data_IF_874202656655
#
_entry.id   IF_874202656655
#
_cell.length_a   1.000
_cell.length_b   1.000
_cell.length_c   1.000
_cell.angle_alpha   90.00
_cell.angle_beta   90.00
_cell.angle_gamma   90.00
#
_symmetry.space_group_name_H-M   'P 1'
#
loop_
_entity.id
_entity.type
_entity.pdbx_description
1 polymer ?
#
# COMPACT_ATOMS: atom_id res chain seq x y z
N UNK A 1 4.86 3.85 17.43
CA UNK A 1 5.48 2.86 17.37
C UNK A 1 6.39 1.94 17.89
N UNK A 2 6.79 0.49 17.79
CA UNK A 2 7.71 0.20 18.09
C UNK A 2 8.00 -1.17 17.21
N UNK A 3 8.77 -1.84 17.27
CA UNK A 3 9.30 -3.14 16.38
C UNK A 3 8.31 -4.22 17.55
N UNK A 4 8.13 -5.30 16.28
CA UNK A 4 7.59 -6.56 16.71
C UNK A 4 8.44 -7.41 17.58
N UNK A 5 8.51 -8.12 18.72
CA UNK A 5 9.23 -8.43 19.90
C UNK A 5 9.45 -9.85 18.79
N UNK A 6 8.55 -11.05 18.10
CA UNK A 6 8.75 -11.75 17.39
C UNK A 6 8.98 -11.32 15.82
N UNK A 7 9.15 -10.53 15.53
CA UNK A 7 9.58 -10.06 13.92
C UNK A 7 10.37 -8.66 14.16
N UNK A 8 11.44 -8.61 13.51
CA UNK A 8 12.26 -7.27 13.42
C UNK A 8 11.88 -6.58 11.99
N UNK A 9 11.38 -7.22 10.95
CA UNK A 9 10.83 -6.48 10.02
C UNK A 9 9.38 -6.63 10.19
N UNK A 10 8.73 -6.25 11.37
CA UNK A 10 7.32 -5.66 11.89
C UNK A 10 7.29 -4.47 12.82
N UNK A 11 6.51 -3.55 12.18
CA UNK A 11 6.77 -2.58 13.10
C UNK A 11 5.28 -2.72 13.44
N UNK A 12 4.46 -2.13 14.65
CA UNK A 12 3.59 -1.94 15.64
C UNK A 12 3.23 -0.62 16.23
N UNK A 13 1.98 -0.10 16.92
CA UNK A 13 1.92 0.63 17.37
C UNK A 13 2.56 0.47 18.81
N UNK A 14 3.01 1.37 19.72
CA UNK A 14 3.75 0.94 20.60
C UNK A 14 2.49 0.79 21.80
N UNK A 15 0.88 1.63 21.82
CA UNK A 15 -0.02 1.30 22.41
C UNK A 15 -0.92 0.20 21.22
N UNK A 16 -1.62 -1.05 22.32
CA UNK A 16 -2.09 -1.84 21.74
C UNK A 16 -3.04 -1.30 21.66
N UNK A 17 -4.01 -0.67 20.77
CA UNK A 17 -5.87 -0.67 20.60
C UNK A 17 -6.58 -1.40 21.30
N UNK A 18 -8.01 -1.37 22.03
CA UNK A 18 -8.47 -2.66 23.04
C UNK A 18 -9.92 -1.88 21.63
N UNK A 19 -10.73 -3.32 21.83
CA UNK A 19 -11.77 -2.87 21.22
C UNK A 19 -12.24 -2.44 20.22
N UNK A 20 -11.25 -3.16 18.93
CA UNK A 20 -11.42 -2.13 17.36
C UNK A 20 -10.66 -3.64 16.59
N UNK A 21 -11.04 -2.94 15.23
CA UNK A 21 -10.60 -3.91 14.24
C UNK A 21 -8.99 -3.37 13.52
N UNK A 22 -7.93 -4.38 13.88
CA UNK A 22 -6.68 -4.11 13.43
C UNK A 22 -6.59 -3.44 11.87
N UNK A 23 -5.71 -3.05 11.79
CA UNK A 23 -5.13 -2.60 10.16
C UNK A 23 -3.44 -3.11 10.05
N UNK A 24 -3.61 -3.85 9.26
CA UNK A 24 -1.95 -4.45 8.74
C UNK A 24 -1.91 -3.78 7.11
N UNK A 25 -0.64 -3.83 6.84
CA UNK A 25 -0.42 -3.14 5.43
C UNK A 25 1.10 -4.42 5.50
N UNK A 26 1.65 -3.87 4.18
CA UNK A 26 2.96 -4.27 3.77
C UNK A 26 3.41 -4.05 2.64
N UNK A 27 4.82 -4.30 2.24
CA UNK A 27 5.33 -3.88 0.94
C UNK A 27 7.21 -3.91 1.00
N UNK A 28 7.64 -3.39 0.42
CA UNK A 28 9.11 -3.56 0.49
C UNK A 28 10.05 -1.95 0.73
N UNK A 29 10.75 -2.09 1.26
CA UNK A 29 11.26 -0.86 2.20
C UNK A 29 12.02 0.09 0.95
N UNK A 30 11.97 0.13 -0.19
CA UNK A 30 12.53 1.03 -1.27
C UNK A 30 11.20 1.95 -1.20
N UNK A 31 9.99 1.61 -0.73
CA UNK A 31 8.60 2.49 -0.97
C UNK A 31 8.62 3.61 0.28
N UNK A 32 9.59 3.18 1.20
CA UNK A 32 9.39 3.82 2.57
C UNK A 32 9.42 5.38 2.23
N UNK A 33 8.69 6.27 3.18
CA UNK A 33 7.58 5.98 4.14
C UNK A 33 6.23 5.48 3.84
N UNK A 34 5.97 4.76 2.82
CA UNK A 34 4.47 4.59 2.22
C UNK A 34 3.59 3.54 3.36
N UNK A 35 4.33 2.60 3.97
CA UNK A 35 4.31 1.38 5.01
C UNK A 35 4.30 2.42 6.44
N UNK A 36 5.34 2.22 6.90
CA UNK A 36 5.99 2.62 8.53
C UNK A 36 5.58 3.77 8.89
N UNK A 37 5.27 5.07 7.90
CA UNK A 37 4.67 6.12 8.01
C UNK A 37 3.80 6.32 8.25
N UNK A 38 3.09 4.96 8.00
CA UNK A 38 1.27 5.10 8.50
C UNK A 38 1.09 4.15 9.52
N UNK A 39 1.96 3.77 10.07
CA UNK A 39 1.99 2.99 11.80
C UNK A 39 0.91 4.02 13.26
N UNK A 40 0.29 3.99 13.86
CA UNK A 40 -0.73 5.29 14.38
C UNK A 40 -1.81 4.89 14.59
N UNK A 41 -2.60 5.93 15.32
CA UNK A 41 -3.99 6.07 15.48
C UNK A 41 -4.20 6.12 14.53
N UNK A 42 -5.44 6.07 14.21
CA UNK A 42 -6.38 6.27 13.05
C UNK A 42 -5.80 5.95 11.87
N UNK A 43 -4.83 5.43 11.69
CA UNK A 43 -4.41 4.83 10.79
C UNK A 43 -4.33 3.07 10.77
N UNK A 44 -3.20 2.75 10.70
CA UNK A 44 -2.22 1.26 10.61
C UNK A 44 -2.03 0.40 12.04
N UNK A 45 -2.50 -0.54 12.16
CA UNK A 45 -1.74 -0.86 13.74
C UNK A 45 -0.67 -1.54 13.42
N UNK A 46 -0.28 -2.44 12.02
CA UNK A 46 1.00 -2.58 12.09
C UNK A 46 1.77 -3.09 10.45
N UNK A 47 2.67 -2.97 10.24
CA UNK A 47 3.06 -3.56 8.95
C UNK A 47 4.16 -4.50 8.68
N UNK A 48 4.27 -5.27 7.81
CA UNK A 48 5.36 -6.05 7.31
C UNK A 48 6.11 -5.21 6.02
N UNK A 49 7.58 -5.41 6.62
CA UNK A 49 8.53 -4.68 5.66
C UNK A 49 9.27 -6.05 5.08
N UNK A 50 9.17 -5.68 3.60
CA UNK A 50 10.16 -7.00 2.89
C UNK A 50 11.35 -6.06 2.51
N UNK A 51 12.07 -6.73 1.79
CA UNK A 51 13.72 -5.84 1.02
C UNK A 51 12.77 -4.75 0.03
N UNK A 52 14.13 -4.85 -0.20
CA UNK A 52 14.14 -3.07 -1.40
C UNK A 52 12.43 -2.90 -2.09
N UNK A 53 12.99 -3.78 -3.41
CA UNK A 53 11.44 -3.94 -3.89
C UNK A 53 10.95 -5.68 -4.19
N UNK A 54 10.67 -5.67 -3.04
CA UNK A 54 10.33 -7.36 -2.74
C UNK A 54 9.55 -6.94 -1.71
N UNK A 55 8.53 -7.91 -1.65
CA UNK A 55 7.13 -8.44 -0.97
C UNK A 55 7.43 -8.72 0.35
N UNK A 56 6.81 -8.47 1.50
CA UNK A 56 7.23 -9.24 2.67
C UNK A 56 6.98 -10.60 2.36
N UNK A 57 7.83 -11.51 3.08
CA UNK A 57 7.62 -12.72 3.65
C UNK A 57 6.09 -13.21 4.31
N UNK A 58 5.61 -14.64 3.77
CA UNK A 58 4.41 -15.38 4.49
C UNK A 58 4.44 -14.92 6.68
N UNK A 59 6.22 -14.88 6.98
CA UNK A 59 5.76 -15.07 8.10
C UNK A 59 5.77 -13.89 8.86
N UNK A 60 6.49 -12.79 8.49
CA UNK A 60 6.64 -11.01 8.36
C UNK A 60 5.21 -11.09 8.76
N UNK A 61 3.85 -10.83 7.57
CA UNK A 61 3.00 -10.28 6.97
C UNK A 61 2.25 -11.24 8.36
N UNK A 62 1.82 -12.53 8.59
CA UNK A 62 1.01 -13.33 9.59
C UNK A 62 1.51 -12.58 11.00
N UNK A 63 3.25 -12.53 11.17
CA UNK A 63 3.38 -11.40 12.41
C UNK A 63 2.97 -10.15 13.04
N UNK A 64 2.31 -9.68 11.87
CA UNK A 64 2.29 -8.34 11.37
C UNK A 64 0.51 -8.35 12.00
N UNK A 65 -0.24 -9.45 11.24
CA UNK A 65 -1.39 -9.71 11.49
C UNK A 65 -1.74 -9.78 13.02
N UNK A 66 -0.98 -10.62 13.98
CA UNK A 66 -0.99 -11.39 15.25
C UNK A 66 -0.79 -9.93 15.81
N UNK A 67 0.54 -9.69 16.06
CA UNK A 67 0.80 -8.00 16.38
C UNK A 67 -0.93 -7.13 16.27
N UNK A 68 -1.38 -7.08 15.16
CA UNK A 68 -2.77 -5.80 15.16
C UNK A 68 -4.39 -6.57 15.95
N UNK A 69 -4.28 -7.59 16.15
CA UNK A 69 -5.08 -8.43 16.34
C UNK A 69 -5.47 -8.26 17.59
N UNK A 70 -6.47 -7.88 18.24
CA UNK A 70 -7.25 -7.99 19.51
C UNK A 70 -7.96 -8.61 19.66
N UNK A 71 -8.71 -9.44 19.07
CA UNK A 71 -9.91 -10.55 18.82
C UNK A 71 -11.04 -9.68 18.27
N UNK A 72 -10.97 -8.29 18.16
CA UNK A 72 -12.19 -8.17 16.44
C UNK A 72 -11.68 -7.92 15.39
N UNK A 73 -11.04 -8.99 15.19
CA UNK A 73 -10.54 -9.60 13.64
C UNK A 73 -9.33 -8.15 12.47
N UNK A 74 -8.66 -8.61 11.85
CA UNK A 74 -7.70 -7.84 11.13
C UNK A 74 -8.88 -7.10 9.64
N UNK A 75 -8.33 -5.74 8.95
CA UNK A 75 -8.15 -5.90 7.77
C UNK A 75 -7.00 -5.53 7.51
N UNK A 76 -6.41 -6.35 6.07
CA UNK A 76 -5.45 -6.08 5.14
C UNK A 76 -5.65 -5.07 4.22
N UNK A 77 -4.44 -4.41 4.53
CA UNK A 77 -5.08 -3.66 2.80
C UNK A 77 -3.56 -3.68 2.13
N UNK A 78 -3.45 -3.50 1.19
CA UNK A 78 -2.18 -3.31 -0.02
C UNK A 78 -2.46 -3.39 -1.01
N UNK A 79 -1.30 -3.07 -1.93
CA UNK A 79 -0.90 -2.66 -3.45
C UNK A 79 -1.18 -4.02 -4.25
N UNK A 80 -1.68 -3.94 -5.49
CA UNK A 80 -2.27 -4.57 -6.44
C UNK A 80 -1.17 -5.07 -7.19
N UNK A 81 -0.36 -6.31 -6.18
CA UNK A 81 1.03 -6.47 -6.65
C UNK A 81 0.93 -8.43 -6.38
N UNK A 82 1.35 -8.94 -7.52
CA UNK A 82 0.76 -10.11 -7.29
C UNK A 82 1.92 -11.02 -6.67
N UNK A 83 3.31 -10.36 -5.92
CA UNK A 83 3.97 -11.12 -4.89
C UNK A 83 3.28 -10.68 -3.60
N UNK A 84 2.58 -9.51 -3.57
CA UNK A 84 2.11 -9.33 -2.20
C UNK A 84 0.58 -9.48 -1.78
N UNK A 85 -0.17 -10.16 -2.73
CA UNK A 85 -1.50 -10.23 -2.64
C UNK A 85 -1.64 -12.25 -2.54
N UNK A 86 -0.32 -12.84 -3.30
CA UNK A 86 -0.06 -14.40 -2.64
C UNK A 86 0.31 -14.17 -1.28
N UNK A 87 1.23 -13.60 -0.91
CA UNK A 87 1.79 -14.16 0.75
C UNK A 87 1.08 -13.38 1.47
N UNK A 88 -0.19 -12.22 1.32
CA UNK A 88 -0.97 -11.95 2.13
C UNK A 88 -2.34 -12.74 2.04
N UNK A 89 -2.53 -13.34 1.17
CA UNK A 89 -3.47 -14.31 1.08
C UNK A 89 -2.49 -15.99 2.39
N UNK A 90 -1.61 -16.40 1.60
CA UNK A 90 -1.12 -17.50 2.41
C UNK A 90 -1.09 -17.20 3.48
N UNK A 91 -0.97 -15.56 4.33
CA UNK A 91 -0.07 -15.16 5.66
C UNK A 91 -2.05 -15.24 6.23
N UNK A 92 -2.72 -15.18 5.52
CA UNK A 92 -4.33 -14.96 6.02
C UNK A 92 -5.16 -16.15 6.58
N UNK A 93 -4.67 -17.35 5.25
CA UNK A 93 -4.51 -18.61 5.75
C UNK A 93 -3.76 -19.58 6.85
N UNK A 94 -3.14 -19.08 7.46
CA UNK A 94 -1.99 -19.44 8.41
C UNK A 94 -2.53 -18.64 9.69
N UNK A 95 -3.01 -17.34 9.71
CA UNK A 95 -3.63 -17.02 11.26
C UNK A 95 -5.29 -17.32 11.19
N UNK A 96 -5.51 -17.82 10.26
CA UNK A 96 -7.18 -18.24 10.39
C UNK A 96 -7.39 -19.49 10.63
N UNK A 97 -6.36 -20.65 10.97
CA UNK A 97 -5.87 -21.66 11.78
C UNK A 97 -6.10 -20.78 13.46
N UNK A 98 -5.35 -19.94 13.63
CA UNK A 98 -5.13 -19.75 15.22
C UNK A 98 -6.34 -18.89 15.41
N UNK A 99 -7.42 -18.94 14.98
CA UNK A 99 -8.76 -18.31 15.13
C UNK A 99 -8.81 -16.48 14.82
N UNK A 100 -8.00 -16.18 13.75
CA UNK A 100 -7.82 -14.83 13.75
C UNK A 100 -8.87 -14.35 12.31
N UNK A 101 -10.14 -13.95 12.51
CA UNK A 101 -10.16 -13.83 11.20
C UNK A 101 -10.22 -12.43 10.63
N UNK A 102 -9.84 -12.36 9.27
CA UNK A 102 -9.49 -11.48 8.23
C UNK A 102 -10.19 -11.12 6.98
N UNK A 103 -9.87 -9.76 6.68
CA UNK A 103 -10.30 -9.23 5.62
C UNK A 103 -9.65 -8.71 4.73
N UNK A 104 -9.37 -8.32 3.72
CA UNK A 104 -8.32 -8.34 2.77
C UNK A 104 -9.01 -6.92 1.20
N UNK A 105 -8.59 -5.99 1.93
CA UNK A 105 -8.61 -4.77 0.34
C UNK A 105 -7.83 -4.91 -0.46
N UNK A 106 -7.51 -4.74 -1.92
CA UNK A 106 -6.56 -5.11 -2.70
C UNK A 106 -6.65 -3.50 -3.32
N UNK A 107 -5.68 -2.39 -2.92
CA UNK A 107 -5.91 -1.09 -4.00
C UNK A 107 -5.20 -1.11 -5.01
N UNK A 108 -6.27 -0.68 -6.15
CA UNK A 108 -6.07 -0.30 -7.15
C UNK A 108 -6.12 1.04 -8.09
N UNK A 109 -5.85 1.85 -7.51
CA UNK A 109 -5.57 3.23 -7.61
C UNK A 109 -5.28 4.22 -8.75
N UNK A 110 -3.76 3.72 -9.69
CA UNK A 110 -3.50 3.77 -10.67
C UNK A 110 -3.60 3.86 -11.70
N UNK A 111 -4.36 4.86 -12.73
CA UNK A 111 -5.21 4.90 -14.02
C UNK A 111 -4.54 4.59 -14.91
N UNK A 112 -2.89 4.82 -15.10
CA UNK A 112 -2.27 4.83 -15.80
C UNK A 112 -1.88 3.29 -16.34
N UNK A 113 -1.95 2.38 -15.31
CA UNK A 113 -1.35 1.23 -15.74
C UNK A 113 -2.84 0.33 -16.34
N UNK A 114 -4.07 0.40 -15.93
CA UNK A 114 -4.83 -0.19 -16.98
C UNK A 114 -6.55 0.85 -17.09
N UNK A 115 -6.73 0.29 -18.50
CA UNK A 115 -7.96 1.27 -18.67
C UNK A 115 -9.14 1.40 -17.79
N UNK A 116 -10.16 1.94 -17.67
CA UNK A 116 -11.46 1.49 -16.69
C UNK A 116 -12.08 0.43 -16.45
N UNK A 117 -12.45 -0.26 -17.87
CA UNK A 117 -13.17 -0.99 -18.18
C UNK A 117 -12.28 -2.66 -17.39
N UNK A 118 -10.88 -2.28 -17.25
CA UNK A 118 -10.00 -3.30 -16.27
C UNK A 118 -9.38 -2.95 -15.35
N UNK A 119 -10.57 -1.67 -14.33
CA UNK A 119 -10.01 -1.53 -13.21
C UNK A 119 -9.24 -2.07 -12.29
N UNK A 120 -9.29 -3.59 -12.02
CA UNK A 120 -9.11 -4.45 -11.08
C UNK A 120 -7.58 -5.11 -11.58
N UNK A 121 -7.37 -4.61 -12.68
CA UNK A 121 -5.89 -4.58 -13.02
C UNK A 121 -4.71 -3.64 -12.86
N UNK A 122 -5.72 -2.59 -12.24
CA UNK A 122 -4.50 -1.79 -11.91
C UNK A 122 -3.55 -1.41 -10.35
N UNK A 123 -2.35 -1.21 -10.50
CA UNK A 123 -1.32 -0.93 -9.67
C UNK A 123 -2.00 -0.06 -8.28
N UNK A 124 -1.65 -0.56 -7.44
CA UNK A 124 -1.48 0.28 -6.29
C UNK A 124 -0.48 0.73 -6.01
N UNK A 125 -0.96 2.33 -5.67
CA UNK A 125 0.18 3.38 -5.43
C UNK A 125 0.06 4.30 -4.13
N UNK A 126 -0.12 5.65 -4.43
CA UNK A 126 -0.46 6.89 -3.34
C UNK A 126 -1.64 6.55 -2.87
N UNK A 127 -2.94 5.86 -3.63
CA UNK A 127 -4.14 5.78 -3.30
C UNK A 127 -4.22 5.48 -1.64
N UNK A 128 -3.57 3.62 -2.03
CA UNK A 128 -3.55 3.86 -0.30
C UNK A 128 -3.55 4.36 1.13
N UNK A 129 -2.91 5.45 1.31
CA UNK A 129 -2.62 6.34 2.12
C UNK A 129 -4.36 6.31 2.47
N UNK A 130 -5.08 6.87 1.34
CA UNK A 130 -6.53 7.03 1.50
C UNK A 130 -7.18 6.55 1.94
N UNK A 131 -7.12 4.85 2.06
CA UNK A 131 -7.58 3.85 2.15
C UNK A 131 -7.29 3.51 3.67
N UNK A 132 -6.24 3.61 4.25
CA UNK A 132 -5.59 3.89 5.42
C UNK A 132 -6.11 4.64 6.10
N UNK A 133 -6.25 6.01 6.17
CA UNK A 133 -6.88 6.66 6.74
C UNK A 133 -8.49 6.67 6.82
N UNK A 134 -9.32 6.45 6.34
CA UNK A 134 -10.64 6.13 6.06
C UNK A 134 -10.55 4.84 7.10
N UNK A 135 -10.43 4.33 6.32
CA UNK A 135 -10.65 2.57 7.35
C UNK A 135 -9.98 2.61 8.72
N UNK A 136 -8.70 3.08 9.16
CA UNK A 136 -8.00 3.24 10.11
C UNK A 136 -9.07 4.44 11.12
N UNK A 137 -9.55 5.12 10.25
CA UNK A 137 -10.42 6.35 11.65
C UNK A 137 -11.87 5.70 11.78
N UNK A 138 -12.27 4.98 11.21
CA UNK A 138 -13.47 4.05 11.40
C UNK A 138 -13.45 3.11 12.07
N UNK A 139 -12.30 2.53 12.23
CA UNK A 139 -12.45 1.35 13.00
C UNK A 139 -11.85 1.71 14.33
N UNK A 140 -11.08 2.80 14.66
CA UNK A 140 -11.03 3.73 15.90
C UNK A 140 -12.27 3.81 16.78
N UNK A 141 -13.98 4.02 16.11
CA UNK A 141 -14.91 4.31 16.32
C UNK A 141 -15.45 2.89 16.86
N UNK A 142 -14.66 1.53 16.53
CA UNK A 142 -15.13 0.24 17.56
C UNK A 142 -16.54 -0.22 16.63
N UNK A 143 -15.91 0.01 15.37
CA UNK A 143 -16.69 -0.62 13.84
C UNK A 143 -15.84 -1.89 13.60
N UNK A 144 -17.42 -2.92 12.85
CA UNK A 144 -17.36 -4.39 12.91
C UNK A 144 -16.27 -4.43 11.79
N UNK A 145 -15.86 -5.37 11.69
CA UNK A 145 -14.89 -5.76 10.83
C UNK A 145 -15.57 -5.98 9.15
N UNK A 146 -16.76 -6.54 9.14
CA UNK A 146 -17.84 -6.47 8.16
C UNK A 146 -17.62 -4.96 7.22
N UNK A 147 -18.13 -4.11 8.45
CA UNK A 147 -18.32 -2.42 7.86
C UNK A 147 -16.95 -1.89 7.88
N UNK A 148 -15.95 -1.68 8.31
CA UNK A 148 -14.63 -1.19 7.76
C UNK A 148 -14.22 -1.83 6.43
N UNK A 149 -13.82 -3.32 6.18
CA UNK A 149 -13.96 -3.69 5.15
C UNK A 149 -14.82 -2.99 3.86
N UNK A 150 -16.51 -2.84 4.10
CA UNK A 150 -17.43 -2.19 3.35
C UNK A 150 -16.71 -0.39 2.88
N UNK A 151 -16.27 0.07 4.18
CA UNK A 151 -16.17 1.58 3.96
C UNK A 151 -14.36 1.75 2.74
N UNK A 152 -13.85 0.58 3.28
CA UNK A 152 -12.29 0.46 2.56
C UNK A 152 -12.40 0.32 1.23
N UNK A 153 -13.25 -0.82 0.86
CA UNK A 153 -13.76 -1.23 -0.37
C UNK A 153 -14.34 0.12 -0.93
N UNK A 154 -15.21 0.96 -0.68
CA UNK A 154 -15.97 1.56 -0.94
C UNK A 154 -15.35 3.06 -1.50
N UNK A 155 -14.12 3.42 -0.49
CA UNK A 155 -13.04 3.98 -0.51
C UNK A 155 -12.20 4.10 -1.74
N UNK A 156 -11.73 2.45 -1.64
CA UNK A 156 -10.51 1.87 -3.22
C UNK A 156 -11.44 2.38 -4.81
N UNK A 157 -12.57 2.33 -4.42
CA UNK A 157 -13.88 2.66 -5.62
C UNK A 157 -13.60 3.80 -5.39
N UNK A 158 -13.34 4.84 -5.43
CA UNK A 158 -13.46 6.14 -5.65
C UNK A 158 -12.10 7.08 -5.65
N UNK A 159 -10.78 6.06 -5.27
CA UNK A 159 -9.48 6.86 -5.59
C UNK A 159 -8.91 6.32 -6.80
N UNK A 160 -8.54 7.89 -7.41
CA UNK A 160 -7.56 7.69 -8.53
C UNK A 160 -6.18 8.47 -8.16
N UNK A 161 -5.38 7.96 -8.76
CA UNK A 161 -3.74 8.36 -8.84
C UNK A 161 -2.94 8.60 -10.00
N UNK A 162 -2.05 9.27 -10.44
CA UNK A 162 -1.48 8.79 -11.74
C UNK A 162 0.22 9.40 -10.75
N UNK A 163 1.09 8.51 -11.32
CA UNK A 163 2.47 9.05 -10.80
C UNK A 163 3.59 9.57 -12.01
N UNK A 164 4.47 10.18 -11.58
CA UNK A 164 5.11 11.00 -12.47
C UNK A 164 6.75 10.83 -12.09
N UNK A 165 7.68 10.23 -12.94
CA UNK A 165 9.14 10.34 -13.28
C UNK A 165 9.36 11.17 -13.02
N UNK A 166 11.02 11.57 -12.42
CA UNK A 166 11.35 12.95 -13.05
C UNK A 166 12.79 12.10 -13.16
N UNK A 167 13.21 11.62 -12.43
CA UNK A 167 14.89 10.53 -12.95
C UNK A 167 14.49 9.22 -12.39
N UNK A 168 15.27 8.32 -12.77
CA UNK A 168 15.02 7.33 -12.82
C UNK A 168 15.64 6.49 -11.00
N UNK A 169 15.10 5.39 -10.77
CA UNK A 169 15.83 5.05 -9.20
C UNK A 169 17.22 3.93 -9.87
N UNK A 170 18.01 4.02 -8.64
CA UNK A 170 19.23 3.24 -8.76
C UNK A 170 19.13 2.10 -7.72
N UNK A 171 18.72 0.97 -8.34
CA UNK A 171 18.62 -0.13 -7.25
C UNK A 171 20.14 -0.67 -6.56
N UNK A 172 20.40 -0.49 -5.56
CA UNK A 172 22.34 -0.66 -5.01
C UNK A 172 22.38 -2.14 -5.24
N UNK A 173 21.55 -3.08 -5.68
CA UNK A 173 22.25 -4.13 -6.59
C UNK A 173 22.65 -4.37 -7.86
N UNK A 174 21.52 -3.39 -8.44
CA UNK A 174 21.76 -3.28 -9.75
C UNK A 174 23.10 -2.72 -10.35
N UNK A 175 23.07 -1.32 -9.57
CA UNK A 175 24.13 -0.49 -9.52
C UNK A 175 24.01 0.57 -10.59
N UNK A 176 23.29 0.76 -11.61
CA UNK A 176 22.50 1.09 -12.57
C UNK A 176 21.18 1.50 -12.34
N UNK A 177 20.66 2.71 -13.17
CA UNK A 177 19.46 3.17 -13.47
C UNK A 177 18.22 2.02 -14.07
N UNK A 178 16.70 2.02 -13.51
CA UNK A 178 15.63 1.24 -13.56
C UNK A 178 15.16 1.43 -15.00
N UNK A 179 15.56 2.59 -15.78
CA UNK A 179 14.62 3.19 -17.12
C UNK A 179 15.89 4.50 -17.36
N UNK A 180 16.25 4.71 -18.73
CA UNK A 180 16.74 6.07 -19.02
C UNK A 180 15.72 7.40 -19.45
N UNK A 181 16.19 8.36 -18.92
CA UNK A 181 15.22 9.81 -18.99
C UNK A 181 16.76 11.35 -19.34
N UNK A 182 15.70 11.86 -20.14
CA UNK A 182 17.19 12.85 -20.53
C UNK A 182 16.54 13.91 -18.97
N UNK A 183 17.70 14.51 -18.56
CA UNK A 183 17.05 15.95 -17.25
C UNK A 183 16.13 17.25 -17.93
N UNK A 184 15.64 17.20 -19.06
CA UNK A 184 14.48 17.98 -19.57
C UNK A 184 12.81 17.25 -20.07
N UNK A 185 13.25 15.72 -19.52
CA UNK A 185 11.70 14.85 -19.65
C UNK A 185 11.20 14.86 -18.38
N UNK A 186 10.04 13.82 -18.24
CA UNK A 186 9.08 13.35 -17.50
C UNK A 186 8.76 12.29 -17.91
N UNK A 187 8.34 10.74 -17.23
CA UNK A 187 7.82 10.07 -17.40
C UNK A 187 5.96 9.94 -16.86
N UNK A 188 5.62 10.19 -17.48
CA UNK A 188 3.45 10.06 -16.90
C UNK A 188 3.19 8.80 -17.08
N UNK A 189 2.84 8.16 -15.43
CA UNK A 189 1.96 7.44 -15.30
C UNK A 189 3.07 6.04 -14.93
N UNK A 190 4.70 6.35 -14.85
CA UNK A 190 5.44 5.54 -14.61
C UNK A 190 5.33 4.89 -13.17
N UNK A 191 5.32 3.20 -13.08
CA UNK A 191 5.19 2.30 -11.69
C UNK A 191 6.48 2.51 -10.51
N UNK A 192 6.03 2.05 -9.48
CA UNK A 192 6.66 2.31 -8.43
C UNK A 192 7.94 1.87 -8.31
N UNK A 193 8.01 0.49 -9.05
CA UNK A 193 9.01 -0.43 -9.72
C UNK A 193 10.01 -0.43 -10.87
N UNK A 194 9.26 1.20 -11.86
CA UNK A 194 10.30 1.20 -12.61
C UNK A 194 9.09 0.82 -13.92
N UNK A 195 8.07 0.04 -13.69
CA UNK A 195 7.29 -0.28 -14.80
C UNK A 195 6.60 0.84 -15.73
N UNK A 196 7.12 0.68 -17.01
CA UNK A 196 6.97 1.52 -17.96
C UNK A 196 5.36 2.39 -17.84
N UNK A 197 5.74 4.09 -17.82
CA UNK A 197 4.73 4.81 -18.27
C UNK A 197 3.33 4.97 -19.67
N UNK A 198 2.72 5.98 -19.59
CA UNK A 198 1.84 6.16 -20.66
C UNK A 198 2.44 6.97 -21.55
N UNK A 199 3.01 8.21 -21.58
CA UNK A 199 3.79 9.04 -22.54
C UNK A 199 5.25 9.20 -21.30
N UNK A 200 5.90 9.62 -22.41
CA UNK A 200 7.22 10.57 -22.08
C UNK A 200 7.33 12.34 -22.86
N UNK A 201 6.83 12.79 -21.56
CA UNK A 201 7.06 14.72 -21.92
C UNK A 201 7.95 15.35 -21.45
N UNK A 202 8.17 16.40 -22.13
CA UNK A 202 9.08 17.44 -21.58
C UNK A 202 8.74 18.00 -20.05
N UNK A 203 9.77 18.29 -19.88
CA UNK A 203 9.95 18.84 -18.44
C UNK A 203 8.79 20.25 -18.05
N UNK A 204 7.98 20.17 -17.15
CA UNK A 204 7.14 21.63 -16.87
C UNK A 204 7.12 22.15 -15.56
N UNK A 205 6.75 23.53 -15.20
CA UNK A 205 6.40 23.87 -14.10
C UNK A 205 5.79 23.05 -13.21
N UNK A 206 6.57 23.07 -12.04
CA UNK A 206 4.82 22.38 -11.11
C UNK A 206 3.47 22.55 -10.80
N UNK A 207 3.17 23.72 -11.48
CA UNK A 207 2.01 24.15 -11.85
C UNK A 207 0.80 23.35 -13.19
N UNK A 208 2.01 23.69 -13.84
CA UNK A 208 1.55 22.65 -15.49
C UNK A 208 1.48 21.36 -15.29
N UNK A 209 2.35 20.83 -14.91
CA UNK A 209 2.34 19.49 -14.45
C UNK A 209 1.01 19.49 -13.36
N UNK A 210 0.65 19.86 -12.38
CA UNK A 210 -0.49 19.51 -11.90
C UNK A 210 -1.83 19.34 -12.17
N UNK A 211 -1.83 20.61 -13.05
CA UNK A 211 -2.82 20.93 -13.94
C UNK A 211 -3.29 19.50 -14.52
N UNK A 212 -2.17 19.30 -15.57
CA UNK A 212 -2.17 18.02 -15.85
C UNK A 212 -2.60 16.50 -15.52
N UNK A 213 -2.13 16.10 -14.26
CA UNK A 213 -2.21 15.18 -13.58
C UNK A 213 -4.08 15.13 -12.84
N UNK A 214 -4.36 16.52 -12.68
CA UNK A 214 -5.72 17.08 -12.29
C UNK A 214 -6.49 16.89 -13.32
N UNK A 215 -6.52 17.17 -14.47
CA UNK A 215 -7.09 16.87 -15.91
C UNK A 215 -7.19 15.54 -16.40
N UNK A 216 -6.42 14.91 -15.97
CA UNK A 216 -6.42 12.85 -16.19
C UNK A 216 -7.13 12.48 -15.41
N UNK A 217 -6.98 12.92 -14.00
CA UNK A 217 -7.96 12.04 -12.73
C UNK A 217 -9.28 12.04 -13.12
N UNK A 218 -9.52 13.40 -13.42
CA UNK A 218 -11.12 13.40 -13.29
C UNK A 218 -11.88 13.19 -14.75
#
# INVERSE_FOLDING_TARGET
>A
YSLASDNSRVIKRASKASNKVGLVTGGGSGHLPVFTGYVGKGLLDSCAIGSVFASPSVDQIASAIRNADNGNGVLCILGNYGGDVMNFEMACEIVKEEGINTKTVVVADDIASAKPEEKEKRRGIAGMIFVFKVAGGFAETGASLDDVFKLATITNENIRTLGVALSPCILPEAGKPTFEISDDEIEIGMGIHGEPGISREKLKSANDLTDDICKRIL
#
